data_IF_551284864184
#
_entry.id   IF_551284864184
#
_cell.length_a   1.000
_cell.length_b   1.000
_cell.length_c   1.000
_cell.angle_alpha   90.00
_cell.angle_beta   90.00
_cell.angle_gamma   90.00
#
_symmetry.space_group_name_H-M   'P 1'
#
loop_
_entity.id
_entity.type
_entity.pdbx_description
1 polymer ?
#
# COMPACT_ATOMS: atom_id res chain seq x y z
N UNK A 1 -52.38 -87.37 -23.11
CA UNK A 1 -50.96 -86.41 -22.99
C UNK A 1 -50.60 -86.14 -21.67
N UNK A 2 -49.42 -86.59 -20.23
CA UNK A 2 -49.57 -86.17 -19.57
C UNK A 2 -49.49 -84.60 -19.23
N UNK A 3 -49.71 -84.03 -18.39
CA UNK A 3 -48.71 -82.82 -17.37
C UNK A 3 -49.44 -82.00 -16.30
N UNK A 4 -49.69 -82.24 -15.12
CA UNK A 4 -49.17 -81.48 -13.72
C UNK A 4 -49.57 -79.74 -13.83
N UNK A 5 -50.12 -79.72 -13.03
CA UNK A 5 -50.09 -79.09 -11.49
C UNK A 5 -49.80 -77.05 -11.22
N UNK A 6 -50.47 -76.64 -10.60
CA UNK A 6 -50.07 -75.27 -9.65
C UNK A 6 -49.79 -74.61 -10.34
N UNK A 7 -50.45 -73.26 -10.03
CA UNK A 7 -50.13 -72.64 -9.10
C UNK A 7 -50.88 -71.34 -8.47
N UNK A 8 -51.42 -70.60 -7.27
CA UNK A 8 -51.81 -69.67 -7.02
C UNK A 8 -51.02 -68.64 -6.99
N UNK A 9 -51.37 -67.64 -7.77
CA UNK A 9 -51.13 -65.67 -7.42
C UNK A 9 -51.96 -65.10 -6.87
N UNK A 10 -51.85 -65.00 -5.48
CA UNK A 10 -52.84 -63.85 -5.14
C UNK A 10 -52.38 -62.23 -5.65
N UNK A 11 -53.52 -61.34 -6.23
CA UNK A 11 -53.76 -60.20 -6.75
C UNK A 11 -53.64 -59.45 -5.48
N UNK A 12 -52.40 -58.53 -5.21
CA UNK A 12 -52.08 -57.28 -4.70
C UNK A 12 -52.44 -56.13 -5.12
N UNK A 13 -53.45 -55.47 -5.35
CA UNK A 13 -53.85 -54.50 -5.87
C UNK A 13 -52.45 -53.12 -4.71
N UNK A 14 -51.63 -52.89 -5.58
CA UNK A 14 -50.79 -52.16 -5.45
C UNK A 14 -51.16 -50.69 -5.65
N UNK A 15 -51.92 -49.28 -4.82
CA UNK A 15 -51.61 -48.25 -5.11
C UNK A 15 -50.69 -47.02 -5.73
N UNK A 16 -50.60 -47.04 -6.70
CA UNK A 16 -49.48 -46.50 -6.76
C UNK A 16 -49.31 -44.68 -6.22
N UNK A 17 -48.29 -45.27 -5.42
CA UNK A 17 -47.97 -43.94 -4.53
C UNK A 17 -46.73 -43.10 -5.88
N UNK A 18 -47.52 -41.93 -5.54
CA UNK A 18 -46.62 -41.42 -6.67
C UNK A 18 -46.33 -40.40 -5.54
N UNK A 19 -44.77 -40.91 -4.85
CA UNK A 19 -43.57 -40.14 -4.63
C UNK A 19 -43.78 -38.83 -5.17
N UNK A 20 -44.15 -37.79 -4.69
CA UNK A 20 -43.84 -36.43 -5.35
C UNK A 20 -42.93 -36.26 -4.28
N UNK A 21 -41.59 -36.94 -5.21
CA UNK A 21 -40.45 -35.29 -4.39
C UNK A 21 -40.48 -34.75 -5.22
N UNK A 22 -40.64 -34.05 -4.13
CA UNK A 22 -41.14 -32.49 -3.99
C UNK A 22 -38.76 -32.55 -3.82
N UNK A 23 -38.11 -32.43 -4.63
CA UNK A 23 -36.91 -32.43 -4.74
C UNK A 23 -36.67 -30.40 -4.17
N UNK A 24 -36.50 -30.18 -3.32
CA UNK A 24 -36.46 -29.25 -2.70
C UNK A 24 -34.76 -28.48 -3.24
N UNK A 25 -34.80 -28.33 -4.67
CA UNK A 25 -34.08 -27.32 -5.64
C UNK A 25 -33.95 -26.47 -4.86
N UNK A 26 -33.15 -26.07 -3.65
CA UNK A 26 -32.18 -24.80 -3.05
C UNK A 26 -31.45 -23.97 -3.90
N UNK A 27 -32.41 -23.03 -4.30
CA UNK A 27 -31.85 -22.10 -5.28
C UNK A 27 -30.50 -21.61 -4.81
N UNK A 28 -29.37 -22.92 -5.59
CA UNK A 28 -27.64 -22.21 -5.43
C UNK A 28 -27.41 -20.68 -6.33
N UNK A 29 -27.39 -20.10 -5.62
CA UNK A 29 -27.34 -18.91 -6.36
C UNK A 29 -26.59 -19.02 -7.05
N UNK A 30 -25.72 -19.03 -8.20
CA UNK A 30 -24.38 -19.32 -9.42
C UNK A 30 -23.24 -19.02 -8.39
N UNK A 31 -22.69 -19.90 -8.06
CA UNK A 31 -21.23 -19.16 -7.55
C UNK A 31 -20.36 -18.88 -8.72
N UNK A 32 -19.33 -18.34 -8.54
CA UNK A 32 -18.65 -17.58 -8.95
C UNK A 32 -17.44 -18.73 -9.99
N UNK A 33 -17.78 -18.48 -11.14
CA UNK A 33 -16.39 -18.92 -11.78
C UNK A 33 -15.16 -19.27 -11.31
N UNK A 34 -14.54 -20.26 -11.52
CA UNK A 34 -12.88 -19.95 -11.37
C UNK A 34 -12.11 -21.74 -11.23
N UNK A 35 -11.29 -21.34 -11.16
CA UNK A 35 -10.27 -22.54 -10.73
C UNK A 35 -10.63 -23.35 -9.62
N UNK A 36 -11.00 -22.76 -8.06
CA UNK A 36 -11.24 -23.31 -7.56
C UNK A 36 -11.81 -24.74 -7.28
N UNK A 37 -12.99 -24.49 -8.29
CA UNK A 37 -13.70 -25.42 -8.28
C UNK A 37 -13.50 -26.99 -8.37
N UNK A 38 -12.12 -27.20 -9.59
CA UNK A 38 -11.44 -28.06 -9.26
C UNK A 38 -11.28 -29.11 -7.68
N UNK A 39 -11.19 -27.79 -6.56
CA UNK A 39 -10.27 -28.84 -5.77
C UNK A 39 -11.06 -28.57 -4.49
N UNK A 40 -11.82 -27.39 -4.37
CA UNK A 40 -13.11 -27.27 -3.60
C UNK A 40 -14.67 -27.76 -3.62
N UNK A 41 -15.23 -27.94 -2.38
CA UNK A 41 -16.58 -28.74 -2.17
C UNK A 41 -17.61 -27.61 -1.24
N UNK A 42 -18.60 -27.75 -1.37
CA UNK A 42 -19.20 -27.22 -0.30
C UNK A 42 -19.37 -25.71 -0.73
N UNK A 43 -19.61 -25.09 -1.80
CA UNK A 43 -19.38 -23.94 -2.00
C UNK A 43 -20.38 -23.19 -1.98
N UNK A 44 -20.55 -22.26 -1.39
CA UNK A 44 -21.67 -21.38 -1.24
C UNK A 44 -21.48 -19.55 -0.57
N UNK A 45 -22.46 -18.58 -1.18
CA UNK A 45 -22.29 -17.64 -1.26
C UNK A 45 -23.12 -17.11 -0.13
N UNK A 46 -22.85 -16.79 1.06
CA UNK A 46 -23.66 -16.07 2.34
C UNK A 46 -23.13 -14.60 2.10
N UNK A 47 -24.30 -13.51 2.28
CA UNK A 47 -23.63 -12.44 2.88
C UNK A 47 -22.86 -11.58 2.13
N UNK A 48 -22.21 -12.30 0.66
CA UNK A 48 -21.39 -11.32 -0.11
C UNK A 48 -19.76 -11.87 0.57
N UNK A 49 -20.14 -13.08 1.04
CA UNK A 49 -18.47 -13.92 0.86
C UNK A 49 -18.88 -15.20 0.76
N UNK A 50 -17.76 -15.62 -0.16
CA UNK A 50 -17.30 -17.32 -0.38
C UNK A 50 -16.83 -17.98 0.13
N UNK A 51 -17.32 -19.17 0.53
CA UNK A 51 -17.33 -20.20 1.70
C UNK A 51 -17.43 -21.20 0.64
N UNK A 52 -16.18 -22.11 1.11
CA UNK A 52 -15.67 -23.40 0.09
C UNK A 52 -14.93 -24.16 1.54
N UNK A 53 -14.95 -25.60 1.00
CA UNK A 53 -13.91 -26.13 1.63
C UNK A 53 -13.14 -26.77 0.39
N UNK A 54 -11.74 -26.50 0.92
CA UNK A 54 -10.62 -26.56 -0.56
C UNK A 54 -9.33 -27.94 0.11
N UNK A 55 -8.67 -28.72 -0.42
CA UNK A 55 -7.89 -29.42 -0.61
C UNK A 55 -6.35 -28.23 -0.17
N UNK A 56 -5.45 -28.84 0.37
CA UNK A 56 -3.81 -28.40 0.68
C UNK A 56 -3.49 -29.46 -0.51
N UNK A 57 -2.32 -28.74 -0.57
CA UNK A 57 -1.24 -29.65 -1.23
C UNK A 57 -0.98 -31.48 -1.32
N UNK A 58 -1.52 -31.80 0.40
CA UNK A 58 -1.20 -32.83 0.76
C UNK A 58 -2.52 -33.52 1.07
N UNK A 59 -3.88 -32.96 0.17
CA UNK A 59 -5.20 -33.40 0.15
C UNK A 59 -6.14 -33.27 1.48
N UNK A 60 -5.66 -32.61 2.10
CA UNK A 60 -6.25 -32.19 4.00
C UNK A 60 -7.42 -31.20 3.25
N UNK A 61 -8.44 -31.22 3.79
CA UNK A 61 -9.58 -30.48 3.85
C UNK A 61 -9.42 -29.43 4.71
N UNK A 62 -9.44 -27.77 4.29
CA UNK A 62 -9.69 -26.65 4.78
C UNK A 62 -10.65 -25.95 4.41
N UNK A 63 -11.72 -25.69 5.58
CA UNK A 63 -12.93 -24.28 5.22
C UNK A 63 -12.05 -23.31 5.04
N UNK A 64 -12.84 -22.67 3.96
CA UNK A 64 -11.97 -21.32 3.81
C UNK A 64 -12.97 -20.42 3.10
N UNK A 65 -12.93 -18.86 3.24
CA UNK A 65 -13.72 -18.04 2.72
C UNK A 65 -13.18 -16.66 2.19
N UNK A 66 -13.86 -15.89 1.14
CA UNK A 66 -13.56 -15.52 0.22
C UNK A 66 -14.21 -13.96 0.24
N UNK A 67 -14.38 -13.08 1.31
CA UNK A 67 -14.69 -12.13 0.81
C UNK A 67 -15.02 -11.02 -0.14
N UNK A 68 -15.81 -10.46 -0.90
CA UNK A 68 -15.76 -9.07 -2.15
C UNK A 68 -15.81 -9.76 -2.92
N UNK A 69 -15.75 -11.63 -3.14
CA UNK A 69 -14.67 -12.07 -4.41
C UNK A 69 -15.70 -11.11 -5.60
N UNK A 70 -16.52 -10.37 -5.71
CA UNK A 70 -16.64 -9.52 -7.11
C UNK A 70 -15.95 -8.26 -7.73
N UNK A 71 -14.75 -8.44 -6.71
CA UNK A 71 -13.56 -7.63 -6.95
C UNK A 71 -12.58 -8.14 -7.48
N UNK A 72 -12.52 -9.89 -7.41
CA UNK A 72 -11.72 -10.42 -8.57
C UNK A 72 -12.12 -9.94 -10.03
N UNK A 73 -10.65 -9.67 -10.62
CA UNK A 73 -10.70 -9.35 -11.93
C UNK A 73 -10.42 -10.42 -12.57
N UNK A 74 -9.66 -11.39 -12.42
CA UNK A 74 -9.70 -12.72 -12.93
C UNK A 74 -10.38 -13.92 -12.34
N UNK A 75 -9.37 -15.00 -12.38
CA UNK A 75 -9.85 -16.52 -11.80
C UNK A 75 -9.92 -16.33 -10.48
N UNK A 76 -10.91 -17.39 -9.83
CA UNK A 76 -10.09 -17.64 -7.97
C UNK A 76 -10.16 -18.79 -8.14
N UNK A 77 -8.92 -18.99 -7.58
CA UNK A 77 -7.95 -20.20 -7.54
C UNK A 77 -7.88 -20.50 -5.87
N UNK A 78 -7.42 -21.89 -5.51
CA UNK A 78 -7.16 -22.62 -4.47
C UNK A 78 -5.70 -22.66 -4.40
N UNK A 79 -5.05 -22.07 -3.58
CA UNK A 79 -3.90 -21.58 -2.50
C UNK A 79 -3.87 -22.48 -1.96
N UNK A 80 -3.04 -23.75 -2.14
CA UNK A 80 -3.04 -24.58 -0.82
C UNK A 80 -4.18 -25.09 0.05
N UNK A 81 -4.91 -24.57 0.08
CA UNK A 81 -6.34 -25.16 0.96
C UNK A 81 -7.05 -23.35 0.88
N UNK A 82 -6.73 -22.82 0.46
CA UNK A 82 -7.09 -21.46 0.83
C UNK A 82 -7.92 -20.34 -0.65
N UNK A 83 -9.26 -20.56 -0.56
CA UNK A 83 -9.95 -19.60 -1.60
C UNK A 83 -8.88 -18.06 -1.89
N UNK A 84 -8.30 -17.35 -2.71
CA UNK A 84 -7.63 -16.50 -3.33
C UNK A 84 -8.25 -15.90 -4.77
N UNK A 85 -8.12 -15.05 -5.31
CA UNK A 85 -8.19 -13.91 -6.63
C UNK A 85 -6.27 -14.46 -7.24
N UNK A 86 -6.85 -15.06 -8.29
CA UNK A 86 -5.47 -15.38 -9.12
C UNK A 86 -5.10 -13.53 -9.99
N UNK A 87 -5.42 -12.98 -10.16
CA UNK A 87 -4.97 -11.77 -10.55
C UNK A 87 -4.91 -10.59 -9.34
N UNK A 88 -3.43 -10.59 -8.92
CA UNK A 88 -2.64 -9.70 -8.07
C UNK A 88 -2.71 -7.91 -8.20
N UNK A 89 -3.57 -7.98 -6.90
CA UNK A 89 -3.07 -6.57 -6.85
C UNK A 89 -1.87 -6.21 -5.77
N UNK A 90 -0.90 -5.37 -6.02
CA UNK A 90 0.10 -5.25 -5.08
C UNK A 90 -0.26 -4.97 -3.91
N UNK A 91 0.07 -6.22 -3.26
CA UNK A 91 -0.39 -6.90 -1.55
C UNK A 91 -0.68 -8.14 -1.16
N UNK A 92 -1.07 -9.10 -2.30
CA UNK A 92 -2.03 -10.30 -1.95
C UNK A 92 -0.91 -11.11 -1.90
N UNK A 93 0.37 -11.12 -2.41
CA UNK A 93 1.52 -12.27 -1.77
C UNK A 93 1.84 -11.51 -0.34
N UNK A 94 2.29 -12.29 0.44
CA UNK A 94 2.82 -11.77 1.89
C UNK A 94 4.13 -11.25 1.70
N UNK A 95 4.84 -10.53 1.82
CA UNK A 95 6.08 -9.94 1.64
C UNK A 95 7.36 -10.72 2.06
N UNK A 96 8.35 -11.38 1.02
CA UNK A 96 9.17 -12.41 1.76
C UNK A 96 10.18 -11.52 3.05
N UNK A 97 10.86 -12.12 4.19
CA UNK A 97 11.21 -11.72 5.00
C UNK A 97 11.84 -12.54 6.53
N UNK A 98 12.73 -12.24 6.88
CA UNK A 98 12.83 -13.10 7.96
C UNK A 98 12.13 -13.13 9.20
N UNK A 99 10.66 -12.90 9.11
CA UNK A 99 9.90 -12.82 10.17
C UNK A 99 9.25 -14.46 9.67
N UNK A 100 9.18 -15.00 8.84
CA UNK A 100 9.07 -16.40 7.89
C UNK A 100 9.59 -17.51 8.53
N UNK A 101 10.80 -16.89 9.23
CA UNK A 101 11.29 -18.17 10.28
C UNK A 101 10.55 -18.61 11.40
N UNK A 102 9.98 -17.77 12.22
CA UNK A 102 9.13 -17.27 13.48
C UNK A 102 8.09 -17.05 13.74
N UNK A 103 7.70 -16.70 12.49
CA UNK A 103 5.33 -16.64 12.16
C UNK A 103 4.91 -17.21 11.66
N UNK A 104 4.18 -18.03 11.75
CA UNK A 104 3.11 -18.62 10.59
C UNK A 104 1.56 -17.67 10.60
N UNK A 105 0.82 -18.44 9.70
CA UNK A 105 -0.29 -17.72 9.99
C UNK A 105 -0.76 -16.42 9.08
N UNK A 106 0.46 -16.51 8.11
CA UNK A 106 0.59 -15.28 7.37
C UNK A 106 -0.30 -15.07 6.04
N UNK A 107 -0.63 -13.79 6.06
CA UNK A 107 -1.97 -12.85 5.79
C UNK A 107 -1.56 -11.78 5.46
N UNK A 108 -2.18 -11.15 4.39
CA UNK A 108 -2.12 -10.23 3.20
C UNK A 108 -3.60 -9.11 3.34
N UNK A 109 -3.87 -8.08 3.95
CA UNK A 109 -5.60 -7.64 4.10
C UNK A 109 -5.31 -6.04 3.54
N UNK A 110 -5.85 -5.42 2.44
CA UNK A 110 -5.72 -4.02 2.37
C UNK A 110 -4.13 -3.24 2.68
N UNK A 111 -3.18 -4.16 2.25
CA UNK A 111 -1.76 -4.03 2.59
C UNK A 111 -1.74 -3.73 4.38
N UNK A 112 -2.30 -4.55 4.49
CA UNK A 112 -1.71 -4.99 6.44
C UNK A 112 -1.30 -6.55 5.96
N UNK A 113 -0.29 -6.41 6.80
CA UNK A 113 0.57 -7.73 7.14
C UNK A 113 -0.05 -7.97 8.41
N UNK A 114 -0.67 -9.72 8.04
CA UNK A 114 -1.00 -10.25 9.77
C UNK A 114 0.00 -11.24 10.03
N UNK A 115 -0.10 -11.97 11.21
CA UNK A 115 0.70 -13.35 11.39
C UNK A 115 0.85 -13.53 12.71
N UNK A 116 0.84 -14.63 13.13
CA UNK A 116 1.40 -14.68 14.38
C UNK A 116 2.90 -15.32 14.58
N UNK A 117 3.12 -14.70 15.73
CA UNK A 117 4.84 -14.75 15.58
C UNK A 117 5.43 -15.38 17.02
N UNK A 118 6.36 -15.83 17.53
CA UNK A 118 7.34 -16.34 18.63
C UNK A 118 8.01 -15.56 19.18
N UNK A 119 7.34 -15.25 20.02
CA UNK A 119 8.83 -14.04 21.30
C UNK A 119 10.16 -15.39 21.60
N UNK A 120 10.84 -14.42 22.52
CA UNK A 120 11.78 -15.35 23.19
C UNK A 120 11.58 -16.04 24.07
N UNK A 121 10.51 -16.01 24.60
CA UNK A 121 10.21 -16.99 25.45
C UNK A 121 9.15 -18.24 24.72
N UNK A 122 8.88 -18.15 23.77
CA UNK A 122 8.21 -19.42 23.05
C UNK A 122 7.00 -19.22 22.88
N UNK A 123 6.18 -18.10 23.74
CA UNK A 123 4.92 -17.69 23.26
C UNK A 123 4.72 -17.09 21.74
N UNK A 124 3.40 -17.12 21.75
CA UNK A 124 3.13 -16.89 19.91
C UNK A 124 1.83 -16.11 20.37
N UNK A 125 2.20 -14.61 19.58
CA UNK A 125 1.42 -13.44 19.63
C UNK A 125 1.09 -12.88 18.22
N UNK A 126 -0.49 -12.75 18.40
CA UNK A 126 -1.07 -12.61 17.06
C UNK A 126 -0.29 -10.67 17.01
N UNK A 127 0.23 -10.63 15.63
CA UNK A 127 0.75 -9.06 15.33
C UNK A 127 0.05 -8.66 14.02
N UNK A 128 0.81 -7.73 13.35
CA UNK A 128 0.14 -6.91 12.17
C UNK A 128 1.52 -5.88 12.33
N UNK A 129 1.23 -6.03 10.76
CA UNK A 129 2.23 -4.61 9.86
C UNK A 129 1.27 -3.60 8.98
N UNK A 130 0.88 -2.52 9.15
CA UNK A 130 0.18 -1.53 8.39
C UNK A 130 1.29 -1.18 7.32
N UNK A 131 0.76 -0.76 6.28
CA UNK A 131 1.87 -0.37 4.65
C UNK A 131 3.01 -1.02 4.76
N UNK A 132 3.01 -1.88 5.05
CA UNK A 132 3.91 -2.91 4.59
C UNK A 132 5.23 -2.92 3.43
N UNK A 133 4.69 -2.58 2.53
CA UNK A 133 5.06 -2.39 1.43
C UNK A 133 5.80 -0.92 1.26
N UNK A 134 5.95 0.54 2.45
CA UNK A 134 6.83 0.99 2.77
C UNK A 134 7.98 0.79 2.97
N UNK A 135 8.28 -0.75 3.70
CA UNK A 135 9.68 -1.45 3.75
C UNK A 135 10.49 -1.33 2.89
N UNK A 136 11.73 -0.84 2.89
CA UNK A 136 12.67 -0.60 2.07
C UNK A 136 13.83 -1.66 2.32
N UNK A 137 13.58 -2.78 3.09
CA UNK A 137 14.39 -3.84 3.73
C UNK A 137 13.83 -5.34 4.20
N UNK A 138 13.97 -5.45 4.86
CA UNK A 138 13.56 -7.04 5.80
C UNK A 138 12.74 -6.69 6.06
N UNK A 139 11.81 -7.69 6.79
CA UNK A 139 10.28 -7.71 7.89
C UNK A 139 10.93 -8.96 8.59
N UNK A 140 11.13 -8.25 9.70
CA UNK A 140 11.36 -8.96 11.50
C UNK A 140 10.00 -9.35 12.39
N UNK A 141 10.92 -10.59 12.62
CA UNK A 141 10.00 -10.66 14.47
C UNK A 141 10.50 -10.31 15.08
N UNK A 142 10.34 -9.15 15.90
CA UNK A 142 10.97 -8.58 16.88
C UNK A 142 9.97 -8.93 18.24
N UNK A 143 10.51 -10.08 18.72
CA UNK A 143 9.53 -10.39 20.09
C UNK A 143 8.39 -10.31 19.93
N UNK A 144 7.99 -11.46 19.07
CA UNK A 144 6.59 -11.51 19.08
C UNK A 144 5.73 -10.63 18.22
N UNK A 145 6.65 -9.36 17.44
CA UNK A 145 6.10 -8.50 16.90
C UNK A 145 6.39 -7.90 15.40
N UNK A 146 5.82 -8.06 13.99
CA UNK A 146 6.09 -7.64 12.92
C UNK A 146 6.72 -6.56 12.93
N UNK A 147 7.74 -6.21 12.25
CA UNK A 147 8.30 -5.10 12.20
C UNK A 147 8.96 -4.86 10.71
N UNK A 148 9.32 -3.65 10.18
CA UNK A 148 10.59 -3.79 9.23
C UNK A 148 12.07 -3.45 9.89
N UNK A 149 13.21 -4.31 9.44
CA UNK A 149 14.42 -3.93 10.40
C UNK A 149 15.08 -2.43 10.11
N UNK A 150 14.27 -2.08 8.64
CA UNK A 150 15.38 -0.49 8.42
C UNK A 150 14.33 0.34 9.24
N UNK A 151 13.08 -0.01 9.60
CA UNK A 151 12.03 0.48 10.43
C UNK A 151 12.56 0.27 12.03
N UNK A 152 13.43 0.33 12.43
CA UNK A 152 13.69 0.78 13.89
C UNK A 152 12.52 1.14 14.84
N UNK A 153 11.82 1.42 15.48
CA UNK A 153 10.36 1.40 15.18
C UNK A 153 9.67 2.66 16.27
N UNK A 154 10.86 3.27 17.00
CA UNK A 154 10.29 4.68 17.99
C UNK A 154 11.15 5.49 17.87
N UNK A 155 12.15 6.35 17.10
CA UNK A 155 13.44 6.33 17.40
C UNK A 155 14.01 7.54 15.87
N UNK A 156 13.50 7.69 15.35
CA UNK A 156 13.77 8.73 14.22
C UNK A 156 12.73 10.00 14.22
N UNK A 157 13.16 10.61 15.38
CA UNK A 157 12.24 11.80 15.74
C UNK A 157 12.06 12.78 14.07
N UNK A 158 11.35 13.23 13.35
CA UNK A 158 11.35 13.82 12.23
C UNK A 158 12.76 14.90 12.13
N UNK A 159 13.45 15.11 11.29
CA UNK A 159 14.29 16.72 11.11
C UNK A 159 13.26 17.49 11.27
N UNK A 160 13.83 18.72 11.33
CA UNK A 160 12.92 20.05 11.36
C UNK A 160 13.85 20.80 12.54
N UNK A 161 13.25 22.52 12.42
CA UNK A 161 13.76 23.44 12.82
C UNK A 161 13.49 23.10 14.58
N UNK A 162 12.28 22.39 14.81
CA UNK A 162 11.87 22.65 16.06
C UNK A 162 12.58 21.52 17.12
N UNK A 163 13.74 20.90 16.45
CA UNK A 163 14.61 20.23 17.59
C UNK A 163 15.35 21.35 17.82
N UNK A 164 15.62 22.82 18.26
CA UNK A 164 16.75 23.85 18.28
C UNK A 164 15.44 24.48 19.88
N UNK A 165 14.42 24.40 20.00
CA UNK A 165 13.67 25.14 20.67
C UNK A 165 12.74 23.97 21.29
N UNK A 166 12.31 22.82 21.09
CA UNK A 166 11.89 21.77 21.95
C UNK A 166 12.72 20.49 22.18
N UNK A 167 12.18 20.32 23.51
CA UNK A 167 12.59 18.86 24.30
C UNK A 167 11.75 17.96 24.81
N UNK A 168 12.04 17.08 25.09
CA UNK A 168 11.19 15.53 25.15
C UNK A 168 10.62 15.10 24.44
N UNK A 169 11.57 15.24 22.89
CA UNK A 169 10.96 14.70 21.67
C UNK A 169 10.45 13.22 21.50
N UNK A 170 9.57 12.64 21.22
CA UNK A 170 9.10 11.50 20.96
C UNK A 170 8.29 11.42 19.73
N UNK A 171 8.42 9.75 19.43
CA UNK A 171 7.20 9.81 18.05
C UNK A 171 5.98 8.87 18.39
N UNK A 172 5.13 8.61 18.51
CA UNK A 172 4.28 7.44 18.66
C UNK A 172 3.03 7.60 17.68
N UNK A 173 3.03 6.13 17.11
CA UNK A 173 1.78 5.64 16.38
C UNK A 173 1.47 6.95 14.82
N UNK A 174 2.55 7.35 14.47
CA UNK A 174 2.15 8.46 13.49
C UNK A 174 2.12 10.10 14.20
N UNK A 175 2.35 10.41 15.45
CA UNK A 175 1.57 11.41 16.45
C UNK A 175 3.50 11.67 16.82
N UNK A 176 3.90 12.79 16.76
CA UNK A 176 5.54 13.74 17.22
C UNK A 176 4.80 14.21 18.18
N UNK A 177 4.99 14.03 19.36
CA UNK A 177 5.04 14.38 20.98
C UNK A 177 6.12 15.56 20.70
N UNK A 178 6.67 16.39 21.78
CA UNK A 178 7.21 17.41 22.03
C UNK A 178 7.12 18.61 23.07
N UNK A 179 8.05 18.96 24.33
CA UNK A 179 7.62 20.40 24.49
C UNK A 179 8.33 21.39 23.86
N UNK A 180 8.04 22.51 23.54
CA UNK A 180 8.08 23.46 22.84
C UNK A 180 7.75 24.85 23.69
N UNK A 181 9.03 25.55 23.49
CA UNK A 181 9.37 26.89 23.95
C UNK A 181 8.59 27.93 23.40
N UNK A 182 7.44 28.74 23.82
CA UNK A 182 7.03 29.72 23.74
C UNK A 182 7.69 30.71 23.51
N UNK A 183 7.04 32.21 22.69
CA UNK A 183 8.10 33.40 22.98
C UNK A 183 8.36 34.06 24.34
N UNK A 184 7.16 33.61 25.23
CA UNK A 184 7.63 34.14 26.95
C UNK A 184 8.97 33.01 27.50
N UNK A 185 9.44 32.19 26.90
CA UNK A 185 10.40 31.27 27.21
C UNK A 185 9.90 30.26 27.94
N UNK A 186 8.38 30.00 28.13
CA UNK A 186 7.78 28.95 28.77
C UNK A 186 7.69 27.33 27.47
N UNK A 187 8.23 26.39 28.01
CA UNK A 187 7.76 25.54 27.66
C UNK A 187 6.20 24.84 27.92
N UNK A 188 5.70 24.58 26.26
CA UNK A 188 4.21 23.89 26.26
C UNK A 188 4.10 22.53 25.46
N UNK A 189 3.91 21.85 26.22
CA UNK A 189 3.14 20.32 25.72
C UNK A 189 2.93 20.03 24.33
N UNK A 190 2.81 19.85 23.66
CA UNK A 190 2.34 20.11 22.09
C UNK A 190 2.37 18.81 21.25
N UNK A 191 1.45 18.12 20.71
CA UNK A 191 1.52 17.48 19.60
C UNK A 191 1.09 17.61 17.78
N UNK A 192 2.25 16.76 16.84
CA UNK A 192 1.83 17.12 15.85
C UNK A 192 1.41 15.75 14.92
N UNK A 193 -0.14 15.20 14.83
CA UNK A 193 -0.73 13.59 14.37
C UNK A 193 -0.06 14.17 12.80
N UNK A 194 0.57 13.11 12.19
CA UNK A 194 0.73 13.15 10.50
C UNK A 194 1.76 13.62 10.03
N UNK A 195 2.62 14.03 11.05
CA UNK A 195 4.16 14.49 10.55
C UNK A 195 4.93 13.84 9.86
N UNK A 196 4.55 12.95 8.93
CA UNK A 196 4.99 12.18 7.98
C UNK A 196 4.68 12.72 6.37
N UNK A 197 3.34 13.33 6.31
CA UNK A 197 3.05 13.72 5.97
C UNK A 197 3.13 15.51 4.96
N UNK A 198 4.22 15.78 6.16
CA UNK A 198 4.29 17.36 6.22
C UNK A 198 5.28 17.42 4.97
N UNK A 199 5.14 18.46 3.98
CA UNK A 199 5.56 18.69 2.49
C UNK A 199 6.81 19.70 3.11
N UNK A 200 7.12 20.42 4.15
CA UNK A 200 7.77 21.35 4.20
C UNK A 200 8.39 20.99 5.88
N UNK A 201 9.75 22.06 6.52
CA UNK A 201 9.97 21.89 7.84
C UNK A 201 8.88 21.58 8.61
N UNK A 202 9.31 20.95 9.55
CA UNK A 202 8.56 20.74 11.25
C UNK A 202 8.82 22.39 11.89
N UNK A 203 8.28 23.07 12.68
CA UNK A 203 8.62 24.13 13.20
C UNK A 203 8.06 23.75 14.39
N UNK A 204 8.49 24.59 15.30
CA UNK A 204 8.05 25.54 16.64
C UNK A 204 7.23 27.19 16.59
N UNK A 205 5.98 26.99 16.07
CA UNK A 205 4.92 28.31 15.92
C UNK A 205 5.05 28.67 17.50
N UNK A 206 5.76 29.66 18.31
CA UNK A 206 5.29 29.76 19.48
C UNK A 206 4.71 28.87 20.88
N UNK A 207 5.38 27.59 20.65
CA UNK A 207 5.41 26.80 21.36
C UNK A 207 4.68 25.19 21.43
N UNK A 208 3.79 25.53 19.89
CA UNK A 208 3.23 24.54 18.96
C UNK A 208 3.91 23.80 18.38
N UNK A 209 3.80 22.78 17.60
CA UNK A 209 4.58 21.84 16.24
C UNK A 209 3.36 22.34 15.17
N UNK A 210 4.44 22.51 13.95
CA UNK A 210 3.59 22.52 12.84
C UNK A 210 4.45 22.25 11.92
N UNK A 211 3.17 21.55 10.64
CA UNK A 211 3.97 21.77 9.56
C UNK A 211 4.22 23.02 9.27
N UNK A 212 5.18 23.33 8.81
CA UNK A 212 5.86 24.44 7.83
C UNK A 212 4.94 24.28 6.35
N UNK A 213 3.55 24.84 5.78
CA UNK A 213 3.72 25.22 4.78
C UNK A 213 4.71 25.34 3.99
N UNK A 214 4.73 24.52 2.65
CA UNK A 214 5.69 25.05 1.72
C UNK A 214 5.67 26.56 1.12
N UNK A 215 6.73 27.51 2.38
CA UNK A 215 6.25 28.79 1.50
C UNK A 215 6.80 28.37 -0.09
N UNK A 216 6.45 29.16 -0.87
CA UNK A 216 6.61 29.22 -2.33
C UNK A 216 7.98 29.03 -2.35
N UNK A 217 9.06 29.08 -1.60
CA UNK A 217 10.69 29.54 -2.02
C UNK A 217 11.64 28.16 -1.17
N UNK A 218 10.46 27.02 -1.40
CA UNK A 218 11.10 26.01 -0.73
C UNK A 218 10.76 24.67 -2.18
N UNK A 219 11.55 25.64 -3.19
CA UNK A 219 11.98 24.86 -4.57
C UNK A 219 13.32 24.31 -4.14
N UNK A 220 13.68 22.76 -5.27
CA UNK A 220 15.32 22.65 -5.04
C UNK A 220 15.66 23.52 -6.21
N UNK A 221 17.01 23.60 -6.12
CA UNK A 221 17.70 25.13 -6.64
C UNK A 221 17.50 26.40 -6.58
N UNK A 222 18.08 27.12 -5.53
CA UNK A 222 19.36 28.63 -6.25
C UNK A 222 20.35 28.36 -7.15
N UNK A 223 20.67 27.20 -7.55
CA UNK A 223 21.18 27.15 -8.75
C UNK A 223 20.61 27.40 -10.06
N UNK A 224 20.85 28.43 -10.61
CA UNK A 224 19.89 28.44 -11.78
C UNK A 224 20.41 27.12 -12.80
N UNK A 225 19.90 26.64 -13.93
CA UNK A 225 19.76 25.35 -14.32
C UNK A 225 21.41 25.53 -15.24
N UNK A 226 21.77 24.26 -15.42
CA UNK A 226 23.33 24.68 -16.41
C UNK A 226 22.77 24.95 -17.49
N UNK A 227 24.25 25.03 -18.36
CA UNK A 227 23.57 25.68 -20.14
C UNK A 227 24.67 26.87 -20.61
N UNK A 228 24.48 26.46 -21.78
CA UNK A 228 25.80 27.38 -22.43
C UNK A 228 25.35 29.14 -22.12
N UNK A 229 24.71 29.02 -21.79
CA UNK A 229 24.11 30.56 -21.93
C UNK A 229 24.92 31.53 -20.79
N UNK A 230 25.43 30.40 -19.85
CA UNK A 230 26.23 30.94 -18.50
C UNK A 230 27.60 31.86 -18.78
N UNK A 231 27.64 31.49 -19.89
CA UNK A 231 29.58 32.03 -20.54
C UNK A 231 28.79 33.06 -20.84
N UNK A 232 27.76 33.72 -21.16
CA UNK A 232 27.54 35.01 -22.36
C UNK A 232 26.55 36.16 -21.31
N UNK A 233 25.51 35.23 -20.02
CA UNK A 233 24.77 36.21 -19.21
C UNK A 233 25.20 36.27 -18.04
N UNK A 234 24.97 37.28 -17.30
CA UNK A 234 25.39 37.95 -15.81
C UNK A 234 23.55 37.89 -15.36
N UNK A 235 23.86 38.38 -13.80
CA UNK A 235 22.66 38.50 -12.69
C UNK A 235 21.64 37.29 -13.19
N UNK A 236 21.94 35.94 -13.03
CA UNK A 236 21.18 35.13 -13.60
C UNK A 236 20.27 34.72 -12.25
N UNK A 237 19.42 35.05 -11.89
CA UNK A 237 18.36 34.43 -11.26
C UNK A 237 17.01 33.67 -11.94
N UNK A 238 16.70 32.85 -10.69
CA UNK A 238 15.54 31.80 -10.67
C UNK A 238 14.22 32.26 -10.08
N UNK A 239 13.07 32.43 -10.74
CA UNK A 239 11.91 32.50 -9.95
C UNK A 239 10.73 31.70 -10.31
N UNK A 240 10.58 30.86 -9.33
CA UNK A 240 9.40 29.48 -9.59
C UNK A 240 10.07 29.10 -11.11
N UNK A 241 8.67 28.96 -11.93
CA UNK A 241 8.98 29.33 -13.71
C UNK A 241 10.52 29.78 -14.01
N UNK A 242 10.95 30.64 -13.85
CA UNK A 242 11.51 31.32 -14.69
C UNK A 242 12.76 31.61 -14.18
N UNK A 243 13.62 31.07 -15.47
CA UNK A 243 15.10 31.79 -15.26
C UNK A 243 14.77 33.37 -16.10
N UNK A 244 15.71 34.46 -15.28
CA UNK A 244 15.99 35.45 -15.59
C UNK A 244 17.80 36.14 -15.55
N UNK A 245 17.75 36.66 -16.97
CA UNK A 245 19.15 36.57 -17.09
C UNK A 245 19.50 38.05 -17.54
N UNK A 246 20.80 38.59 -17.42
CA UNK A 246 21.00 39.41 -18.64
C UNK A 246 21.81 38.89 -19.64
N UNK A 247 21.42 38.71 -20.75
CA UNK A 247 22.60 38.37 -21.93
C UNK A 247 22.76 38.74 -22.96
N UNK A 248 24.34 38.98 -23.63
CA UNK A 248 25.27 39.72 -23.87
C UNK A 248 24.46 39.34 -25.96
N UNK A 249 24.43 40.03 -26.54
CA UNK A 249 23.84 40.16 -27.98
C UNK A 249 24.92 39.92 -28.96
N UNK A 250 25.43 40.00 -30.05
CA UNK A 250 26.51 39.72 -30.70
C UNK A 250 27.40 40.92 -30.82
N UNK A 251 26.54 41.97 -30.24
CA UNK A 251 27.00 44.13 -30.79
C UNK A 251 28.05 44.25 -29.29
N UNK A 252 27.72 43.06 -28.39
CA UNK A 252 28.26 43.07 -27.06
C UNK A 252 27.33 43.70 -25.97
N UNK A 253 26.07 44.14 -26.57
CA UNK A 253 24.87 44.45 -25.41
C UNK A 253 24.09 43.77 -24.95
N UNK A 254 23.99 43.94 -23.74
CA UNK A 254 23.44 43.25 -22.68
C UNK A 254 22.12 43.06 -22.53
N UNK A 255 21.09 42.47 -22.58
CA UNK A 255 19.38 42.39 -22.58
C UNK A 255 18.61 42.04 -21.40
N UNK A 256 18.20 42.37 -21.02
CA UNK A 256 17.06 41.48 -19.80
C UNK A 256 16.33 40.71 -20.43
N UNK A 257 16.77 39.39 -19.97
CA UNK A 257 15.57 38.38 -20.78
C UNK A 257 15.13 37.29 -19.83
N UNK A 258 14.26 36.55 -19.97
CA UNK A 258 13.23 35.61 -19.03
C UNK A 258 13.12 34.02 -20.13
N UNK A 259 12.90 32.80 -19.53
CA UNK A 259 12.87 31.99 -19.94
C UNK A 259 11.73 31.18 -19.06
N UNK A 260 10.63 31.05 -19.45
CA UNK A 260 9.53 30.69 -18.08
C UNK A 260 9.32 29.26 -18.82
N UNK A 261 9.54 28.38 -17.71
CA UNK A 261 9.33 26.47 -17.50
C UNK A 261 10.50 26.09 -18.31
N UNK A 262 11.86 26.75 -17.72
CA UNK A 262 13.19 26.39 -18.12
C UNK A 262 13.50 25.11 -17.59
N UNK A 263 12.85 24.37 -16.71
CA UNK A 263 13.03 22.79 -16.31
C UNK A 263 12.07 21.83 -17.48
N UNK A 264 11.43 22.15 -18.34
CA UNK A 264 10.99 21.87 -19.69
C UNK A 264 11.95 21.60 -20.77
N UNK A 265 13.01 22.37 -21.07
CA UNK A 265 13.94 22.15 -21.54
C UNK A 265 14.83 20.94 -22.03
N UNK A 266 14.59 20.19 -23.15
CA UNK A 266 15.25 18.39 -23.00
C UNK A 266 16.69 19.04 -23.36
N UNK A 267 16.45 19.63 -24.01
CA UNK A 267 18.48 20.14 -24.41
C UNK A 267 19.18 21.54 -23.52
N UNK A 268 20.04 21.64 -24.27
CA UNK A 268 21.14 22.85 -23.50
C UNK A 268 20.22 24.29 -23.21
N UNK A 269 20.17 24.90 -22.22
CA UNK A 269 20.05 26.50 -22.45
C UNK A 269 20.76 27.38 -22.80
N UNK A 270 20.41 28.13 -23.83
CA UNK A 270 21.45 29.01 -24.63
C UNK A 270 21.21 30.45 -24.74
N UNK A 271 21.78 30.91 -25.36
CA UNK A 271 21.34 32.54 -25.23
C UNK A 271 21.49 33.15 -26.82
N UNK A 272 20.38 32.96 -27.49
CA UNK A 272 20.49 33.38 -28.77
C UNK A 272 19.95 35.02 -29.13
N UNK A 273 21.47 35.35 -29.23
CA UNK A 273 21.56 37.36 -29.30
C UNK A 273 20.81 37.75 -28.47
N UNK A 274 21.00 37.22 -26.90
CA UNK A 274 20.42 38.40 -26.13
C UNK A 274 19.24 37.59 -25.37
N UNK A 275 19.21 36.76 -25.76
CA UNK A 275 17.49 36.17 -25.55
C UNK A 275 18.15 34.16 -24.90
N UNK A 276 17.37 34.65 -24.10
CA UNK A 276 17.71 32.78 -23.44
C UNK A 276 16.50 31.87 -23.82
N UNK A 277 16.73 30.95 -24.56
CA UNK A 277 15.66 30.20 -25.19
C UNK A 277 16.70 28.75 -24.76
N UNK A 278 15.38 27.37 -24.59
CA UNK A 278 16.01 25.72 -25.27
C UNK A 278 16.50 25.63 -26.47
N UNK A 279 17.22 25.02 -26.11
CA UNK A 279 18.08 24.48 -27.82
C UNK A 279 16.90 23.14 -27.98
N UNK A 280 16.08 23.29 -29.10
CA UNK A 280 15.42 22.02 -29.15
C UNK A 280 15.89 21.08 -30.15
N UNK A 281 16.22 20.17 -29.04
CA UNK A 281 17.24 18.57 -30.00
C UNK A 281 16.00 17.47 -29.41
#
# INVERSE_FOLDING_TARGET
MKITLFALVLGALSLPTVLLSGELAQAQGRVPEGSYLRTCRNVRIDRGTLFATCADRRGRLHETYLQRYWLCRGDIENDNGMLRCADHRPGDRAPEGSYRRTCWNVRTDRGTLFATCEDRRGRHHETYLQQYWLCRGDIENDDGRLRCADQRPDDRTPEGSYRSTCRNIRTDRGTLYAECMDRGGRFRATHLEGFRTCRGDIENDNGMLRCAERRPDDRPDDRAPEGSYRSTCRNIRTDRDTLYAECMDRQGRHHETYLERYWLCRGDIENDDGRLRCSDR
#
